data_IF_658415765855
#
_entry.id   IF_658415765855
#
_cell.length_a   1.000
_cell.length_b   1.000
_cell.length_c   1.000
_cell.angle_alpha   90.00
_cell.angle_beta   90.00
_cell.angle_gamma   90.00
#
_symmetry.space_group_name_H-M   'P 1'
#
loop_
_entity.id
_entity.type
_entity.pdbx_description
1 polymer ?
#
# COMPACT_ATOMS: atom_id res chain seq x y z
N UNK A 1 -7.27 -32.86 9.66
CA UNK A 1 -6.64 -31.26 9.62
C UNK A 1 -7.01 -30.45 8.35
N UNK A 2 -7.81 -30.17 8.08
CA UNK A 2 -8.41 -29.34 7.34
C UNK A 2 -7.72 -27.76 7.51
N UNK A 3 -6.85 -27.52 6.47
CA UNK A 3 -6.15 -26.18 6.87
C UNK A 3 -7.98 -25.03 6.43
N UNK A 4 -7.85 -24.15 7.18
CA UNK A 4 -9.17 -23.22 6.95
C UNK A 4 -8.46 -22.48 6.19
N UNK A 5 -9.28 -22.31 4.98
CA UNK A 5 -8.94 -21.69 3.74
C UNK A 5 -8.99 -20.07 4.28
N UNK A 6 -8.06 -19.52 4.98
CA UNK A 6 -8.41 -17.83 5.38
C UNK A 6 -9.17 -17.12 4.34
N UNK A 7 -10.14 -16.40 5.64
CA UNK A 7 -11.56 -16.33 4.93
C UNK A 7 -11.34 -14.95 4.15
N UNK A 8 -11.66 -15.21 2.69
CA UNK A 8 -11.07 -14.03 2.12
C UNK A 8 -12.39 -13.25 1.40
N UNK A 9 -13.02 -12.09 1.62
CA UNK A 9 -14.24 -11.58 1.59
C UNK A 9 -14.08 -10.67 -0.32
N UNK A 10 -15.25 -10.98 -0.67
CA UNK A 10 -14.91 -9.85 -1.82
C UNK A 10 -16.43 -8.89 -1.51
N UNK A 11 -16.04 -7.68 -1.62
CA UNK A 11 -16.90 -6.84 -1.48
C UNK A 11 -17.04 -5.56 -2.04
N UNK A 12 -18.61 -5.05 -2.80
CA UNK A 12 -18.37 -3.68 -3.25
C UNK A 12 -17.77 -2.22 -2.22
N UNK A 13 -17.48 -1.53 -1.94
CA UNK A 13 -17.65 -0.08 -1.49
C UNK A 13 -19.18 0.10 -0.98
N UNK A 14 -20.39 -0.18 -1.48
CA UNK A 14 -21.56 -0.25 -0.55
C UNK A 14 -21.80 -1.46 0.35
N UNK A 15 -21.51 -2.37 -0.07
CA UNK A 15 -21.40 -3.46 1.34
C UNK A 15 -20.92 -3.23 1.91
N UNK A 16 -19.28 -2.47 1.66
CA UNK A 16 -18.25 -2.29 2.98
C UNK A 16 -18.99 -1.34 3.78
N UNK A 17 -19.62 -0.26 2.79
CA UNK A 17 -20.42 0.89 4.09
C UNK A 17 -21.48 0.25 4.58
N UNK A 18 -21.96 -0.79 4.47
CA UNK A 18 -23.40 -1.43 4.99
C UNK A 18 -22.56 -2.20 6.50
N UNK A 19 -21.68 -2.99 6.19
CA UNK A 19 -21.12 -3.92 7.20
C UNK A 19 -20.30 -2.51 7.91
N UNK A 20 -19.85 -1.76 7.80
CA UNK A 20 -18.88 -0.75 8.47
C UNK A 20 -19.84 0.07 9.46
N UNK A 21 -21.43 0.30 9.26
CA UNK A 21 -22.32 1.07 9.91
C UNK A 21 -22.89 0.26 10.43
N UNK A 22 -23.14 -1.35 10.60
CA UNK A 22 -23.65 -2.15 11.39
C UNK A 22 -22.34 -2.42 12.68
N UNK A 23 -21.35 -2.04 12.47
CA UNK A 23 -20.48 -2.42 13.08
C UNK A 23 -19.67 -1.34 13.97
N UNK A 24 -20.48 -0.41 13.69
CA UNK A 24 -20.20 1.08 14.02
C UNK A 24 -18.91 1.35 14.03
N UNK A 25 -18.16 0.80 13.10
CA UNK A 25 -16.64 1.27 12.42
C UNK A 25 -16.94 2.55 11.78
N UNK A 26 -16.31 3.93 12.05
CA UNK A 26 -16.49 5.29 11.67
C UNK A 26 -15.29 5.81 10.74
N UNK A 27 -14.16 4.59 11.09
CA UNK A 27 -12.85 5.45 10.10
C UNK A 27 -12.49 4.04 9.43
N UNK A 28 -12.05 4.19 8.08
CA UNK A 28 -11.65 2.92 6.93
C UNK A 28 -10.05 3.33 7.08
N UNK A 29 -8.81 2.77 6.57
CA UNK A 29 -7.85 2.81 6.06
C UNK A 29 -7.64 3.73 5.19
N UNK A 30 -7.20 5.26 4.83
CA UNK A 30 -7.49 6.30 4.19
C UNK A 30 -6.61 6.00 2.63
N UNK A 31 -6.19 5.23 2.91
CA UNK A 31 -5.31 4.11 1.11
C UNK A 31 -6.44 3.79 0.41
N UNK A 32 -7.84 3.34 0.83
CA UNK A 32 -8.94 2.73 0.25
C UNK A 32 -9.03 3.59 -0.60
N UNK A 33 -10.00 4.92 -0.26
CA UNK A 33 -10.34 5.96 -0.95
C UNK A 33 -11.80 5.79 -0.86
N UNK A 34 -12.82 5.27 0.52
CA UNK A 34 -14.00 4.75 0.02
C UNK A 34 -14.98 5.97 0.60
N UNK A 35 -15.20 6.75 -0.79
CA UNK A 35 -16.08 8.01 -0.38
C UNK A 35 -17.36 8.12 -0.38
N UNK A 36 -17.97 8.91 0.22
CA UNK A 36 -19.86 8.88 -0.39
C UNK A 36 -20.05 9.22 -2.21
N UNK A 37 -20.32 8.18 -3.15
CA UNK A 37 -20.05 8.18 -4.15
C UNK A 37 -21.91 8.97 -4.72
N UNK A 38 -22.43 8.30 -4.33
CA UNK A 38 -23.98 8.49 -4.48
C UNK A 38 -24.27 10.14 -5.15
N UNK A 39 -25.12 10.51 -6.19
CA UNK A 39 -25.57 12.08 -5.84
C UNK A 39 -25.81 12.53 -4.87
N UNK A 40 -27.05 11.56 -4.91
CA UNK A 40 -28.50 12.10 -4.08
C UNK A 40 -28.71 10.51 -2.65
N UNK A 41 -29.39 11.66 -1.62
CA UNK A 41 -29.72 10.31 -0.25
C UNK A 41 -30.68 9.32 -0.99
N UNK A 42 -31.97 9.34 -2.15
CA UNK A 42 -32.49 8.63 -2.70
C UNK A 42 -31.61 7.40 -3.47
N UNK A 43 -30.41 7.79 -3.90
CA UNK A 43 -29.79 6.72 -5.05
C UNK A 43 -28.68 6.01 -3.46
N UNK A 44 -28.55 6.63 -2.73
CA UNK A 44 -27.40 6.36 -1.88
C UNK A 44 -28.69 5.67 -1.03
N UNK A 45 -29.30 5.13 -0.71
CA UNK A 45 -30.67 4.66 0.16
C UNK A 45 -30.96 3.29 -0.68
N UNK A 46 -30.79 3.25 -1.89
CA UNK A 46 -31.23 2.47 -3.12
C UNK A 46 -30.15 1.32 -2.77
N UNK A 47 -29.14 1.91 -3.22
CA UNK A 47 -27.57 1.37 -3.40
C UNK A 47 -27.50 0.42 -1.73
N UNK A 48 -27.77 1.08 -0.58
CA UNK A 48 -27.36 0.49 0.08
C UNK A 48 -28.46 -0.66 0.26
N UNK A 49 -29.28 -0.39 0.44
CA UNK A 49 -30.72 -1.47 -0.07
C UNK A 49 -30.19 -2.70 -0.68
N UNK A 50 -29.62 -2.11 -1.78
CA UNK A 50 -29.19 -3.61 -2.75
C UNK A 50 -27.93 -4.39 -2.28
N UNK A 51 -27.04 -3.82 -1.79
CA UNK A 51 -26.02 -4.14 -0.79
C UNK A 51 -26.16 -4.71 0.38
N UNK A 52 -27.35 -5.12 0.97
CA UNK A 52 -28.10 -5.57 2.13
C UNK A 52 -28.62 -6.43 1.80
N UNK A 53 -29.63 -6.65 0.59
CA UNK A 53 -29.74 -7.60 0.40
C UNK A 53 -28.82 -9.03 -0.32
N UNK A 54 -27.56 -8.32 -1.39
CA UNK A 54 -27.14 -8.74 -1.96
C UNK A 54 -25.47 -9.53 -0.55
N UNK A 55 -25.67 -8.90 0.85
CA UNK A 55 -25.18 -9.55 1.57
C UNK A 55 -25.51 -10.48 2.59
N UNK A 56 -27.11 -10.37 2.63
CA UNK A 56 -28.17 -11.55 3.10
C UNK A 56 -28.38 -12.73 2.16
N UNK A 57 -28.13 -12.60 0.83
CA UNK A 57 -27.97 -13.83 -0.18
C UNK A 57 -26.94 -14.45 0.21
N UNK A 58 -25.87 -13.89 0.45
CA UNK A 58 -24.49 -14.57 0.65
C UNK A 58 -24.16 -15.06 2.13
N UNK A 59 -25.38 -14.71 2.87
CA UNK A 59 -24.96 -15.03 4.27
C UNK A 59 -24.28 -14.24 5.21
N UNK A 60 -23.40 -13.16 4.53
CA UNK A 60 -22.74 -12.33 5.03
C UNK A 60 -23.58 -11.57 6.26
N UNK A 61 -24.57 -11.13 6.06
CA UNK A 61 -25.53 -10.34 6.79
C UNK A 61 -26.61 -11.54 7.58
N UNK A 62 -26.81 -11.98 8.44
CA UNK A 62 -28.22 -12.30 8.38
C UNK A 62 -28.94 -11.84 10.19
N UNK A 63 -30.18 -11.99 10.04
CA UNK A 63 -30.95 -10.92 10.87
C UNK A 63 -30.44 -9.82 11.38
N UNK A 64 -29.82 -9.08 10.58
CA UNK A 64 -29.02 -7.80 10.97
C UNK A 64 -27.81 -7.27 11.33
N UNK A 65 -27.31 -8.98 11.67
CA UNK A 65 -25.64 -8.94 12.15
C UNK A 65 -25.18 -9.59 11.02
N UNK A 66 -24.03 -8.96 11.47
CA UNK A 66 -22.90 -9.76 9.75
C UNK A 66 -21.58 -10.74 10.78
N UNK A 67 -21.53 -11.64 10.01
CA UNK A 67 -20.89 -12.99 10.52
C UNK A 67 -19.53 -12.47 11.00
N UNK A 68 -19.10 -13.39 12.00
CA UNK A 68 -18.09 -13.14 12.63
C UNK A 68 -17.41 -13.11 12.52
N UNK A 69 -16.77 -13.93 10.98
CA UNK A 69 -15.70 -13.63 10.64
C UNK A 69 -15.32 -12.71 9.34
N UNK A 70 -16.28 -11.79 9.12
CA UNK A 70 -16.41 -10.74 8.48
C UNK A 70 -16.48 -9.45 9.29
N UNK A 71 -16.86 -9.63 10.81
CA UNK A 71 -17.15 -8.40 11.90
C UNK A 71 -15.14 -8.45 12.19
N UNK A 72 -14.99 -9.86 12.18
CA UNK A 72 -13.30 -9.43 12.76
C UNK A 72 -12.46 -8.51 11.96
N UNK A 73 -12.47 -9.24 10.60
CA UNK A 73 -11.63 -8.59 9.49
C UNK A 73 -12.11 -6.85 9.69
N UNK A 74 -13.27 -6.49 9.44
CA UNK A 74 -13.82 -5.05 9.05
C UNK A 74 -13.39 -4.18 10.28
N UNK A 75 -13.47 -5.01 11.51
CA UNK A 75 -13.17 -3.96 12.88
C UNK A 75 -11.42 -3.88 12.86
N UNK A 76 -10.71 -4.68 12.45
CA UNK A 76 -8.85 -4.66 12.53
C UNK A 76 -8.82 -3.60 11.47
N UNK A 77 -9.53 -2.88 10.62
CA UNK A 77 -9.31 -1.74 9.74
C UNK A 77 -9.45 -0.71 10.20
N UNK A 78 -10.35 -0.67 11.33
CA UNK A 78 -10.88 0.93 11.59
C UNK A 78 -9.91 1.54 12.54
N UNK A 79 -8.65 1.03 13.17
CA UNK A 79 -8.02 1.67 14.04
C UNK A 79 -6.97 0.37 14.36
N UNK A 80 -5.43 -0.20 13.32
CA UNK A 80 -4.89 -0.47 13.37
C UNK A 80 -3.91 -0.08 14.47
N UNK A 81 -3.24 -0.96 15.09
CA UNK A 81 -1.50 -1.05 15.91
C UNK A 81 -0.62 -0.31 14.09
N UNK A 82 -0.97 -0.84 13.25
CA UNK A 82 0.60 -0.25 12.04
C UNK A 82 -0.60 -0.96 10.94
N UNK A 83 -0.18 -0.26 9.95
CA UNK A 83 -0.38 0.33 8.24
C UNK A 83 0.62 0.65 7.64
N UNK A 84 0.98 -0.93 6.66
CA UNK A 84 1.41 0.03 5.63
C UNK A 84 0.66 -0.21 4.22
N UNK A 85 0.39 1.18 4.15
CA UNK A 85 -0.73 1.64 2.71
C UNK A 85 0.41 2.08 1.58
N UNK A 86 -0.54 1.25 0.40
CA UNK A 86 0.32 0.90 -0.99
C UNK A 86 -0.86 1.58 -1.85
N UNK A 87 -0.50 2.75 -3.26
CA UNK A 87 -1.31 2.69 -4.52
C UNK A 87 -0.10 2.12 -5.58
N UNK A 88 -1.21 1.49 -6.34
CA UNK A 88 -0.48 1.27 -7.40
C UNK A 88 -0.96 1.57 -8.84
N UNK A 89 -0.28 2.64 -9.52
CA UNK A 89 -0.77 2.98 -10.51
C UNK A 89 -0.31 1.87 -11.89
N UNK A 90 -1.20 1.44 -12.45
CA UNK A 90 -1.07 0.81 -14.10
C UNK A 90 -1.67 1.39 -14.65
N UNK A 91 -1.47 0.71 -16.19
CA UNK A 91 -1.92 0.95 -17.53
C UNK A 91 -3.36 1.08 -17.25
N UNK A 92 -3.62 -0.08 -16.57
CA UNK A 92 -4.87 -1.17 -16.25
C UNK A 92 -5.67 -0.21 -15.22
N UNK A 93 -5.43 0.70 -14.78
CA UNK A 93 -5.84 1.27 -13.47
C UNK A 93 -5.45 1.54 -12.25
N UNK A 94 -6.26 1.44 -10.97
CA UNK A 94 -5.37 2.23 -9.45
C UNK A 94 -6.12 0.76 -8.71
N UNK A 95 -4.71 0.23 -8.06
CA UNK A 95 -5.13 -0.45 -7.09
C UNK A 95 -4.52 -0.13 -6.25
N UNK A 96 -5.23 0.29 -4.58
CA UNK A 96 -5.38 0.69 -3.61
C UNK A 96 -5.39 -0.49 -2.54
N UNK A 97 -4.18 -0.33 -1.68
CA UNK A 97 -4.06 -1.79 -0.95
C UNK A 97 -3.89 -1.16 0.48
N UNK A 98 -4.00 -1.89 1.63
CA UNK A 98 -3.75 -1.48 3.08
C UNK A 98 -3.26 -3.18 3.52
N UNK A 99 -2.23 -3.17 4.22
CA UNK A 99 -1.92 -4.51 5.36
C UNK A 99 -1.47 -3.69 6.46
N UNK A 100 -2.51 -3.67 7.52
CA UNK A 100 -2.63 -3.38 8.67
C UNK A 100 -2.27 -5.05 9.84
N UNK A 101 -2.00 -4.32 10.96
CA UNK A 101 -1.81 -5.57 12.28
C UNK A 101 -2.55 -4.87 13.52
N UNK A 102 -3.61 -5.29 13.90
CA UNK A 102 -4.02 -5.19 15.16
C UNK A 102 -4.33 -6.36 16.39
N UNK A 103 -3.44 -5.88 17.19
CA UNK A 103 -2.63 -6.86 17.89
C UNK A 103 -1.97 -7.99 17.36
N UNK A 104 -2.55 -9.14 17.55
CA UNK A 104 -2.61 -10.80 16.60
C UNK A 104 -2.94 -11.01 15.36
N UNK A 105 -3.36 -10.14 14.76
CA UNK A 105 -4.00 -10.08 13.53
C UNK A 105 -3.26 -9.19 12.40
N UNK A 106 -3.32 -9.88 11.70
CA UNK A 106 -2.68 -9.25 10.03
C UNK A 106 -3.81 -9.22 8.98
N UNK A 107 -4.29 -8.18 8.84
CA UNK A 107 -5.51 -8.22 7.14
C UNK A 107 -4.42 -7.19 6.48
N UNK A 108 -5.38 -7.86 5.02
CA UNK A 108 -5.14 -7.39 3.78
C UNK A 108 -6.07 -6.95 3.22
N UNK A 109 -6.46 -5.84 2.72
CA UNK A 109 -7.30 -5.08 1.94
C UNK A 109 -6.65 -4.57 0.12
N UNK A 110 -7.52 -4.96 -0.30
CA UNK A 110 -7.42 -4.23 -1.49
C UNK A 110 -8.37 -4.47 -2.48
N UNK A 111 -8.58 -2.77 -2.94
CA UNK A 111 -9.49 -2.01 -3.59
C UNK A 111 -9.12 -2.11 -4.97
N UNK A 112 -10.05 -2.37 -5.99
CA UNK A 112 -9.69 -2.22 -7.83
C UNK A 112 -11.04 -1.71 -8.34
N UNK A 113 -10.79 -0.64 -9.11
CA UNK A 113 -12.57 -0.09 -9.25
C UNK A 113 -13.55 0.08 -7.70
N UNK A 114 -14.80 -0.97 -7.71
CA UNK A 114 -15.45 -0.73 -6.70
C UNK A 114 -15.28 -2.21 -5.81
N UNK A 115 -15.11 -3.14 -6.44
CA UNK A 115 -14.30 -4.27 -5.94
C UNK A 115 -13.30 -4.26 -4.68
N UNK A 116 -13.59 -4.56 -3.19
CA UNK A 116 -13.00 -4.71 -2.30
C UNK A 116 -12.57 -6.09 -1.89
N UNK A 117 -11.26 -6.83 -2.09
CA UNK A 117 -11.09 -7.60 -1.73
C UNK A 117 -10.56 -7.96 0.07
N UNK A 118 -10.68 -8.51 0.86
CA UNK A 118 -10.20 -8.19 2.53
C UNK A 118 -10.38 -10.28 2.70
N UNK A 119 -9.01 -10.14 3.14
CA UNK A 119 -8.29 -11.18 3.53
C UNK A 119 -7.46 -11.02 5.16
N UNK A 120 -7.38 -12.23 6.00
CA UNK A 120 -6.30 -12.51 6.82
C UNK A 120 -4.69 -13.13 6.23
N UNK A 121 -3.88 -12.44 6.85
CA UNK A 121 -2.82 -13.21 6.37
C UNK A 121 -2.34 -13.84 7.66
N UNK A 122 -2.43 -15.65 6.88
CA UNK A 122 -2.16 -16.42 8.02
C UNK A 122 -0.79 -16.81 8.50
N UNK A 123 0.55 -16.34 8.02
CA UNK A 123 1.60 -16.16 8.35
C UNK A 123 2.04 -15.50 9.70
N UNK A 124 1.10 -15.48 10.25
CA UNK A 124 1.07 -13.96 11.57
C UNK A 124 1.06 -13.22 11.33
N UNK A 125 1.42 -12.12 12.74
CA UNK A 125 0.98 -10.25 12.32
C UNK A 125 2.61 -9.81 12.41
N UNK A 126 3.73 -10.26 11.53
CA UNK A 126 4.84 -10.24 11.61
C UNK A 126 4.97 -9.39 10.58
N UNK A 127 6.06 -8.36 10.35
CA UNK A 127 6.50 -7.38 9.21
C UNK A 127 7.03 -8.40 8.03
N UNK A 128 7.49 -9.70 8.01
CA UNK A 128 8.01 -10.49 6.61
C UNK A 128 6.22 -10.33 6.59
N UNK A 129 5.82 -10.94 6.76
CA UNK A 129 4.14 -11.68 6.48
C UNK A 129 3.01 -10.21 5.95
N UNK A 130 3.22 -9.22 6.67
CA UNK A 130 2.82 -8.15 5.53
C UNK A 130 3.11 -7.74 4.69
N UNK A 131 5.16 -7.43 4.49
CA UNK A 131 5.55 -7.23 3.33
C UNK A 131 5.28 -8.26 2.48
N UNK A 132 5.49 -9.71 2.48
CA UNK A 132 4.56 -10.35 1.66
C UNK A 132 3.43 -10.63 1.15
N UNK A 133 2.20 -9.82 1.89
CA UNK A 133 0.69 -9.69 1.46
C UNK A 133 0.94 -8.61 0.41
N UNK A 134 1.58 -7.85 1.15
CA UNK A 134 1.97 -5.98 -0.07
C UNK A 134 2.35 -6.93 -1.65
N UNK A 135 3.71 -7.77 -1.64
CA UNK A 135 4.60 -8.03 -2.44
C UNK A 135 2.96 -9.29 -3.55
N UNK A 136 2.35 -9.55 -2.97
CA UNK A 136 1.18 -10.79 -3.30
C UNK A 136 -0.05 -9.47 -4.47
N UNK A 137 0.08 -8.14 -3.85
CA UNK A 137 -0.56 -7.20 -4.66
C UNK A 137 0.42 -6.57 -5.81
N UNK A 138 1.45 -6.39 -5.90
CA UNK A 138 2.60 -6.08 -6.80
C UNK A 138 2.57 -7.33 -8.10
N UNK A 139 2.72 -6.34 -9.39
CA UNK A 139 2.62 -7.10 -10.34
C UNK A 139 4.32 -7.87 -10.46
N UNK A 140 4.42 -8.96 -10.82
CA UNK A 140 5.38 -10.11 -11.04
C UNK A 140 6.43 -8.89 -12.34
N UNK A 141 8.12 -8.83 -12.04
CA UNK A 141 8.51 -8.29 -12.83
C UNK A 141 10.29 -8.36 -12.58
N UNK A 142 11.12 -8.60 -13.80
CA UNK A 142 12.53 -8.62 -13.08
C UNK A 142 13.36 -7.27 -12.45
N UNK A 143 14.15 -7.70 -11.99
CA UNK A 143 14.83 -5.96 -11.44
C UNK A 143 15.67 -5.51 -12.77
N UNK A 144 15.13 -4.53 -12.65
CA UNK A 144 16.26 -3.38 -13.70
C UNK A 144 17.71 -4.06 -13.57
N UNK A 145 18.62 -3.68 -14.36
CA UNK A 145 19.94 -3.73 -14.33
C UNK A 145 20.76 -2.68 -14.19
N UNK A 146 20.84 -1.84 -13.20
CA UNK A 146 21.42 -1.11 -12.49
C UNK A 146 22.00 -0.96 -11.76
N UNK A 147 23.18 0.16 -11.42
CA UNK A 147 24.04 0.60 -10.40
C UNK A 147 23.06 1.13 -9.27
N UNK A 148 22.77 1.14 -8.40
CA UNK A 148 22.33 2.05 -7.24
C UNK A 148 22.60 3.62 -6.81
N UNK A 149 21.64 4.24 -7.31
CA UNK A 149 22.24 5.81 -7.11
C UNK A 149 21.13 6.43 -6.15
N UNK A 150 21.62 6.76 -5.05
CA UNK A 150 21.20 7.55 -3.48
C UNK A 150 21.43 8.77 -3.82
N UNK A 151 20.88 9.61 -3.19
CA UNK A 151 21.02 11.14 -3.11
C UNK A 151 19.69 11.52 -1.56
N UNK A 152 19.62 12.90 -1.13
CA UNK A 152 18.85 13.84 -0.58
C UNK A 152 17.13 13.23 -1.27
N UNK A 153 16.38 13.15 -0.28
CA UNK A 153 14.83 12.48 -0.94
C UNK A 153 14.43 13.75 -1.55
N UNK A 154 14.40 14.92 -1.40
CA UNK A 154 13.98 16.49 -1.92
C UNK A 154 14.60 16.58 -3.04
N UNK A 155 16.29 16.03 -3.57
CA UNK A 155 16.50 16.56 -4.87
C UNK A 155 16.34 15.19 -6.12
N UNK A 156 16.02 13.95 -5.26
CA UNK A 156 16.02 13.15 -6.08
C UNK A 156 14.40 13.54 -6.47
N UNK A 157 13.28 13.53 -5.96
CA UNK A 157 11.81 14.31 -6.05
C UNK A 157 11.72 15.15 -6.81
N UNK A 158 13.05 16.37 -6.80
CA UNK A 158 12.78 17.43 -7.92
C UNK A 158 13.29 16.48 -9.10
N UNK A 159 14.67 15.92 -9.35
CA UNK A 159 14.96 15.85 -10.56
C UNK A 159 13.92 14.62 -11.33
N UNK A 160 13.39 13.79 -10.66
CA UNK A 160 11.97 12.85 -11.25
C UNK A 160 11.30 13.43 -11.79
N UNK A 161 10.65 14.97 -11.86
CA UNK A 161 9.57 15.51 -11.41
C UNK A 161 9.40 15.90 -12.81
N UNK A 162 8.65 16.30 -13.39
CA UNK A 162 7.74 17.12 -14.43
C UNK A 162 8.09 16.56 -15.85
N UNK A 163 9.00 15.23 -16.23
CA UNK A 163 9.56 15.13 -17.28
C UNK A 163 9.47 13.62 -17.47
N UNK A 164 9.48 13.03 -18.70
CA UNK A 164 9.72 11.51 -19.02
C UNK A 164 10.73 11.77 -20.06
N UNK A 165 11.49 12.84 -20.47
CA UNK A 165 12.74 12.69 -21.40
C UNK A 165 13.59 11.87 -21.09
N UNK A 166 14.43 11.08 -21.59
CA UNK A 166 15.50 10.38 -21.31
C UNK A 166 16.66 11.06 -20.98
N UNK A 167 17.03 12.16 -21.92
CA UNK A 167 17.87 12.63 -22.17
C UNK A 167 18.17 13.52 -20.99
N UNK A 168 17.02 14.44 -20.13
CA UNK A 168 16.79 15.14 -19.10
C UNK A 168 16.76 14.83 -17.84
N UNK A 169 16.07 13.22 -17.69
CA UNK A 169 16.57 12.54 -16.93
C UNK A 169 17.56 12.14 -16.22
N UNK A 170 18.22 11.09 -17.35
CA UNK A 170 19.77 11.24 -17.56
C UNK A 170 20.77 12.34 -16.78
N UNK A 171 20.55 13.52 -17.28
CA UNK A 171 21.52 14.32 -16.36
C UNK A 171 20.83 14.94 -15.47
N UNK A 172 19.52 14.86 -15.28
CA UNK A 172 19.51 15.25 -14.14
C UNK A 172 19.76 14.16 -12.50
N UNK A 173 19.68 12.71 -12.98
CA UNK A 173 20.25 11.89 -12.04
C UNK A 173 21.84 11.84 -11.98
N UNK A 174 22.21 12.68 -13.18
CA UNK A 174 24.27 12.99 -12.98
C UNK A 174 24.10 13.94 -11.97
N UNK A 175 23.58 14.81 -12.55
CA UNK A 175 23.59 15.88 -11.23
C UNK A 175 23.56 15.83 -9.69
N UNK A 176 22.86 14.44 -9.94
CA UNK A 176 22.86 13.80 -8.17
C UNK A 176 23.84 12.64 -7.69
N UNK A 177 24.81 12.96 -8.73
CA UNK A 177 26.10 12.20 -8.66
C UNK A 177 26.70 10.96 -9.14
N UNK A 178 25.40 10.31 -9.59
CA UNK A 178 25.83 8.74 -10.51
C UNK A 178 26.84 9.18 -11.15
N UNK A 179 27.41 8.43 -12.00
CA UNK A 179 28.15 7.97 -13.08
C UNK A 179 27.74 7.77 -14.30
N UNK A 180 28.46 8.93 -15.33
CA UNK A 180 27.24 8.42 -16.79
C UNK A 180 26.42 7.57 -16.96
N UNK A 181 27.16 6.17 -16.82
CA UNK A 181 27.16 5.33 -17.22
C UNK A 181 25.32 4.75 -16.74
N UNK A 182 25.40 4.96 -15.10
CA UNK A 182 23.98 4.57 -14.02
C UNK A 182 23.53 5.42 -14.50
N UNK A 183 23.17 6.87 -14.67
CA UNK A 183 23.12 7.69 -15.36
C UNK A 183 22.09 7.82 -16.49
N UNK A 184 22.22 8.06 -17.34
CA UNK A 184 22.42 7.09 -18.57
C UNK A 184 20.98 5.96 -18.70
N UNK A 185 21.30 4.66 -17.75
CA UNK A 185 20.99 3.37 -17.78
C UNK A 185 19.51 3.85 -16.95
N UNK A 186 19.60 4.42 -15.98
CA UNK A 186 18.42 5.56 -15.19
C UNK A 186 17.82 5.92 -15.66
N UNK A 187 18.29 7.20 -16.62
CA UNK A 187 17.63 7.91 -17.13
C UNK A 187 16.26 7.10 -18.08
N UNK A 188 17.04 6.47 -18.75
CA UNK A 188 16.34 5.42 -19.82
C UNK A 188 15.44 4.72 -19.50
N UNK A 189 15.95 4.11 -17.87
CA UNK A 189 14.24 3.22 -17.52
C UNK A 189 13.60 3.69 -17.10
N UNK A 190 13.57 5.31 -16.29
CA UNK A 190 12.27 6.00 -15.50
C UNK A 190 11.83 6.60 -16.81
N UNK A 191 12.40 7.02 -18.07
CA UNK A 191 11.47 7.44 -19.44
C UNK A 191 10.39 6.88 -19.84
N UNK A 192 10.73 5.29 -19.29
CA UNK A 192 9.97 3.95 -19.96
C UNK A 192 9.34 3.14 -18.62
N UNK A 193 8.87 4.19 -17.89
CA UNK A 193 8.09 3.71 -17.34
C UNK A 193 6.75 3.43 -17.55
N UNK A 194 6.45 2.39 -17.19
CA UNK A 194 4.53 1.83 -17.29
C UNK A 194 4.06 1.87 -15.92
N UNK A 195 4.29 1.46 -14.52
CA UNK A 195 3.52 1.41 -13.74
C UNK A 195 4.25 1.62 -12.80
N UNK A 196 3.80 2.61 -11.63
CA UNK A 196 4.26 2.53 -9.84
C UNK A 196 3.77 2.24 -8.91
N UNK A 197 4.71 1.60 -7.81
CA UNK A 197 3.62 1.77 -6.61
C UNK A 197 4.37 2.82 -5.99
N UNK A 198 3.59 3.59 -4.70
CA UNK A 198 4.29 3.74 -3.87
C UNK A 198 3.71 3.25 -2.27
N UNK A 199 4.62 2.90 -1.33
CA UNK A 199 3.95 2.47 0.09
C UNK A 199 4.58 3.40 1.07
N UNK A 200 3.46 4.23 2.23
CA UNK A 200 3.44 4.24 2.70
C UNK A 200 3.33 3.80 3.93
N UNK A 201 3.60 4.30 5.14
CA UNK A 201 3.74 3.41 6.92
C UNK A 201 3.03 4.09 7.60
N UNK A 202 2.28 3.81 8.58
CA UNK A 202 1.41 4.51 9.87
C UNK A 202 1.50 3.46 10.60
N UNK A 203 1.66 3.98 12.21
CA UNK A 203 1.59 3.83 13.69
C UNK A 203 0.75 4.69 14.53
N UNK A 204 0.02 3.72 14.89
CA UNK A 204 -0.66 4.18 16.27
C UNK A 204 0.46 4.44 17.22
N UNK A 205 0.15 5.48 17.75
CA UNK A 205 1.02 5.72 18.79
C UNK A 205 0.07 5.88 19.93
N UNK A 206 0.38 4.85 21.28
CA UNK A 206 -1.06 4.68 22.30
C UNK A 206 -0.64 5.80 23.32
N UNK A 207 0.32 6.10 23.32
CA UNK A 207 1.28 7.21 24.81
C UNK A 207 0.23 8.66 24.08
N UNK A 208 0.00 8.85 22.59
CA UNK A 208 -0.78 10.24 22.40
C UNK A 208 -2.09 9.89 21.87
N UNK A 209 -2.24 8.53 21.87
CA UNK A 209 -3.79 8.11 20.89
C UNK A 209 -3.75 9.37 19.75
N UNK A 210 -3.18 8.75 18.87
CA UNK A 210 -2.55 9.44 17.70
C UNK A 210 -1.82 8.28 16.36
N UNK A 211 -2.71 8.82 15.20
CA UNK A 211 -1.97 8.38 13.83
C UNK A 211 -0.66 8.61 13.70
N UNK A 212 0.52 8.38 13.81
CA UNK A 212 1.73 8.81 12.91
C UNK A 212 1.73 8.32 11.40
N UNK A 213 2.08 9.08 10.55
CA UNK A 213 3.09 8.76 8.99
C UNK A 213 4.17 8.60 9.22
N UNK A 214 5.20 7.99 8.37
CA UNK A 214 6.52 7.53 8.48
C UNK A 214 6.91 8.59 7.37
N UNK A 215 7.80 9.47 7.63
CA UNK A 215 8.22 10.39 7.17
C UNK A 215 9.01 10.31 5.36
N UNK A 216 9.26 8.82 5.02
CA UNK A 216 9.41 8.64 4.14
C UNK A 216 8.55 7.82 2.99
N UNK A 217 9.03 7.19 1.81
CA UNK A 217 8.14 6.22 1.24
C UNK A 217 8.97 5.15 0.42
N UNK A 218 8.39 3.80 0.62
CA UNK A 218 9.16 3.30 -0.85
C UNK A 218 7.85 3.20 -2.20
N UNK A 219 9.19 3.93 -3.19
CA UNK A 219 8.98 3.84 -4.63
C UNK A 219 9.12 2.78 -5.11
N UNK A 220 8.37 1.96 -6.05
CA UNK A 220 8.66 0.91 -7.02
C UNK A 220 7.64 1.38 -8.52
N UNK A 221 9.24 1.51 -9.26
CA UNK A 221 8.88 1.62 -10.68
C UNK A 221 8.76 0.67 -12.02
N UNK A 222 7.64 0.37 -12.58
CA UNK A 222 7.88 -0.37 -13.58
C UNK A 222 8.53 0.28 -14.70
N UNK A 223 9.41 -0.44 -15.36
CA UNK A 223 10.00 -0.08 -16.57
C UNK A 223 9.96 -1.03 -17.45
N UNK A 224 10.25 -0.91 -19.02
CA UNK A 224 10.49 -1.67 -19.96
C UNK A 224 12.06 -2.80 -19.61
N UNK A 225 12.86 -1.76 -18.89
CA UNK A 225 13.90 -2.46 -18.38
C UNK A 225 13.91 -2.76 -16.99
N UNK A 226 12.95 -3.32 -16.76
CA UNK A 226 12.86 -4.33 -15.17
C UNK A 226 12.53 -2.98 -14.25
N UNK A 227 12.20 -4.03 -12.70
CA UNK A 227 11.12 -3.14 -12.05
C UNK A 227 12.47 -2.08 -11.00
N UNK A 228 12.62 -0.91 -10.49
CA UNK A 228 13.37 0.16 -10.23
C UNK A 228 12.35 -0.12 -8.57
N UNK A 229 13.20 0.19 -7.15
CA UNK A 229 12.87 0.23 -6.25
C UNK A 229 13.39 1.44 -5.41
N UNK A 230 12.98 2.36 -4.91
CA UNK A 230 13.48 3.27 -4.66
C UNK A 230 13.17 3.55 -2.68
N UNK A 231 14.34 2.90 -2.54
CA UNK A 231 14.43 2.67 -0.63
C UNK A 231 14.83 3.97 0.10
N UNK A 232 13.92 4.06 0.83
CA UNK A 232 14.07 5.31 2.27
C UNK A 232 14.87 5.21 2.98
N UNK A 233 15.69 6.59 3.60
CA UNK A 233 16.60 5.63 4.63
C UNK A 233 16.96 7.27 5.16
N UNK A 234 17.66 7.59 6.17
CA UNK A 234 18.05 8.89 6.70
C UNK A 234 19.09 9.06 7.26
N UNK A 235 20.01 9.96 7.19
CA UNK A 235 21.26 10.15 7.47
C UNK A 235 21.39 10.61 9.10
N UNK A 236 22.75 10.31 9.54
CA UNK A 236 23.10 10.76 10.94
C UNK A 236 22.21 11.99 11.56
N UNK A 237 21.77 13.17 10.59
CA UNK A 237 20.94 14.42 10.87
C UNK A 237 20.04 14.23 11.19
N UNK A 238 19.14 13.24 10.60
CA UNK A 238 18.02 13.31 9.87
C UNK A 238 17.00 13.51 8.40
N UNK A 239 18.87 13.82 7.49
CA UNK A 239 18.14 13.83 6.51
C UNK A 239 17.50 13.10 5.77
N UNK A 240 16.89 13.03 5.10
CA UNK A 240 15.93 11.95 4.26
C UNK A 240 16.37 11.35 3.17
N UNK A 241 16.85 10.41 2.63
CA UNK A 241 17.30 9.93 1.14
C UNK A 241 16.63 8.88 0.89
N UNK A 242 16.58 8.62 -0.39
CA UNK A 242 16.07 7.60 -1.07
C UNK A 242 17.09 7.00 -2.08
N UNK A 243 17.49 6.01 -2.39
CA UNK A 243 18.33 4.97 -2.78
C UNK A 243 17.52 4.28 -4.39
N UNK A 244 17.97 4.79 -5.59
CA UNK A 244 17.07 3.92 -6.35
C UNK A 244 18.07 2.60 -7.01
N UNK A 245 17.42 1.51 -6.80
CA UNK A 245 18.18 0.45 -6.70
C UNK A 245 17.40 -0.74 -8.19
N UNK A 246 17.75 -2.01 -8.31
CA UNK A 246 17.38 -3.06 -8.49
C UNK A 246 16.08 -3.57 -8.29
N UNK A 247 14.96 -3.29 -8.76
CA UNK A 247 13.57 -3.84 -7.53
C UNK A 247 13.52 -5.22 -7.47
N UNK A 248 14.08 -5.93 -7.17
CA UNK A 248 13.48 -7.60 -6.53
C UNK A 248 12.59 -7.67 -5.09
N UNK A 249 11.62 -8.62 -5.45
CA UNK A 249 10.71 -8.84 -4.12
C UNK A 249 11.95 -8.80 -2.71
N UNK A 250 12.90 -9.28 -2.79
CA UNK A 250 13.75 -9.52 -1.79
C UNK A 250 13.69 -7.75 -1.35
N UNK A 251 14.60 -6.92 -2.01
CA UNK A 251 14.98 -5.64 -1.91
C UNK A 251 13.43 -4.82 -1.65
N UNK A 252 12.23 -5.01 -2.33
CA UNK A 252 11.26 -4.57 -1.65
C UNK A 252 10.93 -4.66 -0.50
N UNK A 253 11.24 -6.26 0.42
CA UNK A 253 11.13 -6.36 1.76
C UNK A 253 11.71 -5.52 2.53
N UNK A 254 13.49 -5.54 1.67
CA UNK A 254 13.96 -4.80 2.56
C UNK A 254 13.88 -3.38 2.90
N UNK A 255 13.17 -2.84 1.29
CA UNK A 255 13.12 -1.28 1.84
C UNK A 255 11.60 -0.95 2.75
N UNK A 256 10.42 -2.22 2.88
CA UNK A 256 9.81 -1.75 3.72
C UNK A 256 10.37 -1.95 5.21
N UNK A 257 11.24 -2.74 5.44
CA UNK A 257 11.88 -2.66 6.67
C UNK A 257 12.52 -1.42 6.83
N UNK A 258 12.91 -0.52 5.66
CA UNK A 258 13.75 0.52 6.30
C UNK A 258 12.43 1.56 6.26
N UNK A 259 11.74 1.89 5.70
CA UNK A 259 10.53 2.53 5.98
C UNK A 259 10.10 2.21 7.46
N UNK A 260 9.65 1.32 7.66
CA UNK A 260 9.24 1.39 9.31
C UNK A 260 10.09 1.52 10.29
N UNK A 261 11.69 1.16 10.20
CA UNK A 261 12.47 1.76 10.70
C UNK A 261 12.77 3.30 10.57
N UNK A 262 12.50 4.19 9.75
CA UNK A 262 12.46 5.64 9.96
C UNK A 262 11.34 6.39 10.67
N UNK A 263 10.05 5.27 10.90
CA UNK A 263 9.07 5.61 11.69
C UNK A 263 9.44 6.34 13.10
N UNK A 264 10.14 5.18 13.64
CA UNK A 264 10.68 5.13 15.08
C UNK A 264 9.80 3.72 15.52
N UNK A 265 8.65 3.83 15.02
CA UNK A 265 7.45 2.77 15.46
C UNK A 265 7.98 1.13 15.15
N UNK A 266 8.32 0.52 15.52
CA UNK A 266 8.66 -1.06 15.13
C UNK A 266 7.35 -1.38 14.73
N UNK A 267 6.97 -2.25 13.94
CA UNK A 267 5.82 -2.86 13.46
C UNK A 267 5.35 -4.25 14.63
N UNK A 268 6.44 -4.81 15.12
CA UNK A 268 5.67 -5.70 16.28
C UNK A 268 5.88 -4.79 17.80
N UNK A 269 5.83 -3.47 18.19
CA UNK A 269 5.66 -2.99 18.85
C UNK A 269 4.39 -3.23 19.61
N UNK A 270 3.95 -3.27 20.33
CA UNK A 270 2.65 -2.52 21.30
C UNK A 270 2.99 -3.07 22.65
#
# INVERSE_FOLDING_TARGET
MTASLAGQFVLTEDELHVVAARLGVQAMPLVLDLRPRHPTETARAEALGQATRSLTERGLLTAGEVSAELSAVVQSLQRPDRELAMRLVTPDGLARVTVVRDGTQCISACRVGDAITVETIDDGANLSSAAGGLLRRLPAAAPAEISPVGAPLTEVSQALSDTHDATVLSDRIRALGADPRSAMTLGSALAARLAFAEIVYYALDDDVDRISRSAGAVGIFYTKRGRIVGAPSASPSGQLWTTLKPGSDHTIKQAVGQLVELSGYRWGDC
#
